data_IF_942046550742
#
_entry.id   IF_942046550742
#
_cell.length_a   1.000
_cell.length_b   1.000
_cell.length_c   1.000
_cell.angle_alpha   90.00
_cell.angle_beta   90.00
_cell.angle_gamma   90.00
#
_symmetry.space_group_name_H-M   'P 1'
#
loop_
_entity.id
_entity.type
_entity.pdbx_description
1 polymer ?
#
# COMPACT_ATOMS: atom_id res chain seq x y z
N UNK A 1 -15.23 -6.25 22.97
CA UNK A 1 -14.36 -7.04 23.24
C UNK A 1 -13.55 -7.19 24.69
N UNK A 2 -13.57 -8.49 25.48
CA UNK A 2 -13.62 -8.49 26.76
C UNK A 2 -11.66 -7.71 26.42
N UNK A 3 -12.32 -6.79 27.79
CA UNK A 3 -10.37 -6.58 28.26
C UNK A 3 -9.50 -8.00 28.50
N UNK A 4 -8.35 -8.08 27.89
CA UNK A 4 -7.43 -9.11 28.68
C UNK A 4 -6.60 -9.02 29.44
N UNK A 5 -7.08 -9.28 30.33
CA UNK A 5 -6.24 -8.98 32.04
C UNK A 5 -4.78 -9.31 31.72
N UNK A 6 -3.87 -8.29 31.60
CA UNK A 6 -2.65 -8.19 31.44
C UNK A 6 -2.04 -9.31 32.39
N UNK A 7 -3.02 -9.29 33.25
CA UNK A 7 -1.99 -10.29 34.77
C UNK A 7 -1.96 -11.52 34.80
N UNK A 8 -2.24 -12.07 33.66
CA UNK A 8 -2.01 -13.77 33.28
C UNK A 8 -1.20 -14.19 33.00
N UNK A 9 0.18 -13.41 33.31
CA UNK A 9 1.36 -13.56 32.13
C UNK A 9 2.86 -13.70 33.19
N UNK A 10 2.45 -14.02 34.65
CA UNK A 10 3.27 -13.92 35.64
C UNK A 10 4.32 -14.90 36.24
N UNK A 11 4.18 -15.91 35.18
CA UNK A 11 5.30 -16.90 35.08
C UNK A 11 5.73 -17.42 34.04
N UNK A 12 6.84 -16.01 33.43
CA UNK A 12 8.05 -16.27 32.59
C UNK A 12 9.00 -15.35 32.74
N UNK A 13 10.38 -15.80 32.78
CA UNK A 13 11.75 -15.41 32.95
C UNK A 13 11.63 -14.06 32.68
N UNK A 14 12.34 -13.18 33.26
CA UNK A 14 13.23 -11.35 32.57
C UNK A 14 11.87 -10.90 31.62
N UNK A 15 10.97 -10.65 31.98
CA UNK A 15 9.80 -9.68 31.65
C UNK A 15 10.44 -8.58 32.32
N UNK A 16 10.77 -8.60 33.10
CA UNK A 16 11.30 -7.20 34.07
C UNK A 16 12.27 -6.29 33.52
N UNK A 17 13.43 -7.23 32.68
CA UNK A 17 14.44 -6.76 31.95
C UNK A 17 13.90 -5.80 30.91
N UNK A 18 13.16 -6.67 29.92
CA UNK A 18 12.27 -6.11 28.51
C UNK A 18 11.47 -4.77 28.90
N UNK A 19 10.63 -4.75 30.71
CA UNK A 19 9.80 -3.91 30.44
C UNK A 19 10.79 -2.68 31.49
N UNK A 20 11.24 -2.78 31.86
CA UNK A 20 12.87 -2.16 32.26
C UNK A 20 13.22 -0.97 31.34
N UNK A 21 13.66 -1.57 30.05
CA UNK A 21 14.29 -1.30 29.07
C UNK A 21 13.15 -0.17 28.21
N UNK A 22 11.86 -1.11 27.74
CA UNK A 22 10.91 -0.36 27.29
C UNK A 22 10.26 1.02 27.99
N UNK A 23 10.23 0.88 29.64
CA UNK A 23 10.22 2.38 30.04
C UNK A 23 11.21 3.61 29.87
N UNK A 24 12.72 2.95 29.95
CA UNK A 24 13.73 3.58 29.85
C UNK A 24 13.45 4.07 28.97
N UNK A 25 13.55 3.86 27.75
CA UNK A 25 13.36 4.74 26.36
C UNK A 25 11.99 5.31 26.29
N UNK A 26 10.66 5.09 26.68
CA UNK A 26 9.69 5.89 27.26
C UNK A 26 10.10 6.87 28.18
N UNK A 27 10.77 7.01 28.74
CA UNK A 27 11.27 8.40 29.53
C UNK A 27 12.01 8.57 28.99
N UNK A 28 13.44 8.72 28.19
CA UNK A 28 14.84 9.21 27.23
C UNK A 28 13.71 9.58 26.26
N UNK A 29 12.66 9.07 25.39
CA UNK A 29 12.04 9.66 24.31
C UNK A 29 10.77 10.32 24.80
N UNK A 30 10.47 10.69 25.90
CA UNK A 30 9.29 11.80 26.22
C UNK A 30 8.32 11.07 25.69
N UNK A 31 7.82 9.71 25.72
CA UNK A 31 6.32 9.23 25.13
C UNK A 31 5.01 9.48 25.89
N UNK A 32 4.28 10.23 25.53
CA UNK A 32 2.85 10.12 25.71
C UNK A 32 1.89 9.74 24.95
N UNK A 33 1.19 9.43 26.20
CA UNK A 33 -0.07 8.36 25.31
C UNK A 33 -1.57 9.21 25.22
N UNK A 34 -1.74 9.14 23.73
CA UNK A 34 -2.51 10.21 23.36
C UNK A 34 -3.68 9.22 22.38
N UNK A 35 -4.22 7.96 22.96
CA UNK A 35 -4.77 7.24 22.45
C UNK A 35 -6.10 8.03 22.46
N UNK A 36 -6.84 7.99 23.21
CA UNK A 36 -7.92 9.38 23.25
C UNK A 36 -8.23 10.12 21.20
N UNK A 37 -7.04 10.79 20.68
CA UNK A 37 -6.94 11.62 20.13
C UNK A 37 -6.60 11.21 18.85
N UNK A 38 -5.47 9.72 19.16
CA UNK A 38 -5.47 9.15 17.74
C UNK A 38 -5.53 8.27 16.97
N UNK A 39 -6.69 7.36 18.33
CA UNK A 39 -7.43 5.62 17.56
C UNK A 39 -7.92 5.45 16.89
N UNK A 40 -8.98 6.87 16.43
CA UNK A 40 -9.88 6.47 15.37
C UNK A 40 -9.33 7.07 14.29
N UNK A 41 -8.17 7.90 14.11
CA UNK A 41 -7.87 8.76 12.94
C UNK A 41 -6.94 7.42 12.24
N UNK A 42 -6.30 6.73 13.04
CA UNK A 42 -5.58 5.35 12.45
C UNK A 42 -6.40 4.65 10.90
N UNK A 43 -7.37 4.53 11.11
CA UNK A 43 -8.38 3.71 10.24
C UNK A 43 -8.61 4.45 9.25
N UNK A 44 -8.07 3.68 7.84
CA UNK A 44 -8.50 4.08 6.70
C UNK A 44 -9.62 4.18 6.43
N UNK A 45 -10.76 3.58 6.90
CA UNK A 45 -11.91 3.68 6.72
C UNK A 45 -12.70 5.24 6.78
N UNK A 46 -12.16 6.15 7.26
CA UNK A 46 -12.34 7.33 7.42
C UNK A 46 -12.12 8.18 6.01
N UNK A 47 -11.01 8.08 5.18
CA UNK A 47 -10.92 8.42 4.07
C UNK A 47 -11.69 7.84 2.59
N UNK A 48 -12.18 6.56 3.53
CA UNK A 48 -12.73 5.56 2.17
C UNK A 48 -13.45 6.67 1.17
N UNK A 49 -14.50 6.94 1.31
CA UNK A 49 -15.12 7.54 0.35
C UNK A 49 -14.69 8.99 -0.31
N UNK A 50 -12.82 9.87 0.33
CA UNK A 50 -13.01 10.83 -0.17
C UNK A 50 -12.25 11.35 -1.17
N UNK A 51 -12.04 12.06 -1.99
CA UNK A 51 -11.41 12.55 -3.02
C UNK A 51 -10.16 11.66 -3.32
N UNK A 52 -9.97 11.32 -4.68
CA UNK A 52 -8.23 10.40 -4.34
C UNK A 52 -7.92 9.05 -3.80
N UNK A 53 -8.13 9.60 -2.06
CA UNK A 53 -8.28 8.15 -1.58
C UNK A 53 -9.24 7.06 -1.73
N UNK A 54 -10.63 7.36 -2.60
CA UNK A 54 -11.27 6.08 -2.94
C UNK A 54 -10.94 5.37 -4.23
N UNK A 55 -9.53 5.97 -4.99
CA UNK A 55 -9.48 5.73 -6.53
C UNK A 55 -8.89 3.87 -6.25
N UNK A 56 -8.30 3.92 -5.43
CA UNK A 56 -7.41 1.76 -5.05
C UNK A 56 -7.96 1.83 -3.82
N UNK A 57 -8.51 0.35 -3.94
CA UNK A 57 -8.51 -0.56 -2.25
C UNK A 57 -6.98 -0.85 -1.73
N UNK A 58 -6.62 -0.25 -0.68
CA UNK A 58 -5.77 0.31 -0.53
C UNK A 58 -5.52 -0.13 1.19
N UNK A 59 -5.92 -1.48 1.68
CA UNK A 59 -6.09 -1.56 3.08
C UNK A 59 -5.29 -1.29 4.09
N UNK A 60 -3.68 -1.45 3.72
CA UNK A 60 -2.55 -1.09 4.46
C UNK A 60 -2.49 0.41 5.01
N UNK A 61 -3.36 1.39 4.13
CA UNK A 61 -3.18 2.53 4.46
C UNK A 61 -3.66 2.92 5.85
N UNK A 62 -3.55 4.08 5.96
CA UNK A 62 -3.94 5.16 7.16
C UNK A 62 -4.71 6.29 6.75
N UNK A 63 -5.67 6.97 7.42
CA UNK A 63 -6.32 8.15 6.85
C UNK A 63 -5.31 9.42 6.70
N UNK A 64 -5.71 10.24 5.78
CA UNK A 64 -5.00 11.56 5.27
C UNK A 64 -5.01 12.33 6.65
N UNK A 65 -6.42 12.20 7.45
CA UNK A 65 -6.80 12.97 8.80
C UNK A 65 -5.65 12.72 9.94
N UNK A 66 -5.13 11.36 10.18
CA UNK A 66 -4.28 11.10 10.91
C UNK A 66 -2.75 12.08 10.59
N UNK A 67 -2.41 12.39 8.86
CA UNK A 67 -1.26 12.79 8.54
C UNK A 67 -1.84 14.36 8.73
N UNK A 68 -2.51 14.72 8.64
CA UNK A 68 -3.00 16.30 8.51
C UNK A 68 -2.88 16.90 9.77
N UNK A 69 -3.06 16.10 11.12
CA UNK A 69 -3.21 16.10 12.29
C UNK A 69 -1.33 15.97 12.89
N UNK A 70 -0.64 15.44 12.21
CA UNK A 70 0.76 14.99 12.68
C UNK A 70 1.19 16.17 12.37
N UNK A 71 1.20 16.81 10.82
CA UNK A 71 2.20 17.72 10.28
C UNK A 71 1.33 19.47 11.05
N UNK A 72 -0.05 19.28 11.27
CA UNK A 72 -0.21 20.12 12.24
C UNK A 72 0.22 21.10 13.76
N UNK A 73 0.84 19.73 14.48
CA UNK A 73 1.55 19.67 15.64
C UNK A 73 3.13 19.28 15.66
N UNK A 74 3.92 19.42 14.62
CA UNK A 74 4.91 19.27 14.15
C UNK A 74 5.39 20.42 13.78
N UNK A 75 4.99 21.99 13.46
CA UNK A 75 5.73 23.34 13.52
C UNK A 75 6.16 23.30 12.38
N UNK A 76 5.83 22.80 11.08
CA UNK A 76 6.66 22.70 9.78
C UNK A 76 6.40 23.91 8.94
N UNK A 77 7.32 24.16 8.35
CA UNK A 77 7.55 25.53 7.29
C UNK A 77 7.75 24.91 6.07
N UNK A 78 6.46 24.98 5.11
CA UNK A 78 6.31 24.38 3.63
C UNK A 78 7.30 24.84 2.67
N UNK A 79 7.96 26.22 3.06
CA UNK A 79 8.33 26.56 1.99
C UNK A 79 10.26 26.08 2.05
N UNK A 80 10.58 25.26 3.03
CA UNK A 80 11.87 25.16 3.91
C UNK A 80 11.74 23.21 3.99
N UNK A 81 10.50 22.95 4.22
CA UNK A 81 10.78 21.46 4.76
C UNK A 81 9.71 20.42 3.48
N UNK A 82 10.10 19.53 3.75
CA UNK A 82 9.08 18.58 2.94
C UNK A 82 8.80 17.34 4.07
N UNK A 83 7.79 16.50 3.46
CA UNK A 83 7.62 15.33 4.34
C UNK A 83 7.52 14.30 3.51
N UNK A 84 8.15 13.34 4.04
CA UNK A 84 8.80 11.85 3.31
C UNK A 84 7.90 10.84 3.62
N UNK A 85 8.04 9.99 3.23
CA UNK A 85 6.82 8.38 3.45
C UNK A 85 7.76 7.27 2.85
N UNK A 86 8.90 6.46 3.53
CA UNK A 86 9.76 5.96 2.84
C UNK A 86 8.65 4.15 2.32
N UNK A 87 7.57 4.36 2.71
CA UNK A 87 6.69 3.07 2.46
C UNK A 87 5.41 3.79 2.28
N UNK A 88 4.99 4.29 1.45
CA UNK A 88 4.22 5.09 1.16
C UNK A 88 2.70 4.78 0.87
N UNK A 89 2.60 3.71 -0.04
CA UNK A 89 1.87 2.35 -0.57
C UNK A 89 1.05 3.04 -1.21
N UNK A 90 -0.42 3.57 -1.12
CA UNK A 90 -1.27 4.13 -1.87
C UNK A 90 -1.08 6.03 -2.11
N UNK A 91 -0.08 6.37 -1.34
CA UNK A 91 -0.01 7.95 -0.38
C UNK A 91 -0.54 8.50 -0.10
N UNK A 92 -1.43 8.24 0.98
CA UNK A 92 -2.12 8.67 2.10
C UNK A 92 -1.27 10.41 2.67
N UNK A 93 0.16 10.18 2.83
CA UNK A 93 1.08 10.76 3.44
C UNK A 93 1.29 12.03 2.24
N UNK A 94 1.47 11.80 1.11
CA UNK A 94 1.81 12.66 0.23
C UNK A 94 0.54 13.33 -0.20
N UNK A 95 -0.17 13.09 -0.50
CA UNK A 95 -1.72 13.47 -0.39
C UNK A 95 -2.00 14.74 0.83
N UNK A 96 -1.91 13.88 1.62
CA UNK A 96 -2.91 15.71 2.61
C UNK A 96 -1.52 16.66 2.76
N UNK A 97 0.09 15.62 2.44
CA UNK A 97 1.14 17.03 2.82
C UNK A 97 1.00 17.80 1.74
N UNK A 98 0.82 17.24 0.48
CA UNK A 98 0.12 18.03 -1.14
C UNK A 98 -1.08 19.10 -0.36
N UNK A 99 -2.13 19.06 0.16
CA UNK A 99 -3.18 19.69 0.48
C UNK A 99 -2.83 19.87 1.85
N UNK A 100 -2.19 20.16 2.34
CA UNK A 100 -1.72 21.19 3.13
C UNK A 100 0.02 22.10 2.54
N UNK A 101 0.00 22.14 1.38
CA UNK A 101 1.32 22.89 0.47
C UNK A 101 2.35 22.59 0.73
N UNK A 102 2.65 21.38 1.18
CA UNK A 102 4.03 20.66 1.85
C UNK A 102 4.60 20.15 0.33
N UNK A 103 5.72 19.96 0.04
CA UNK A 103 6.35 18.98 -1.13
C UNK A 103 6.57 17.82 0.04
N UNK A 104 6.67 16.57 -1.01
CA UNK A 104 6.58 15.27 -0.57
C UNK A 104 7.71 14.30 -1.53
N UNK A 105 7.81 13.46 -0.85
CA UNK A 105 8.60 12.34 -1.20
C UNK A 105 8.36 10.77 -0.49
N UNK A 106 8.22 10.24 -1.43
CA UNK A 106 7.38 8.82 -1.24
C UNK A 106 8.19 7.37 -1.88
N UNK A 107 8.52 6.76 -1.38
CA UNK A 107 8.85 5.51 -1.80
C UNK A 107 8.19 4.24 -1.85
N UNK A 108 8.29 2.80 -2.39
CA UNK A 108 7.39 1.84 -1.93
C UNK A 108 7.70 0.58 -3.01
N UNK A 109 8.25 -0.14 -2.83
CA UNK A 109 8.42 -1.55 -3.49
C UNK A 109 7.82 -1.73 -4.61
N UNK A 110 6.28 -1.76 -4.17
CA UNK A 110 4.87 -2.22 -4.99
C UNK A 110 5.03 -1.32 -6.51
N UNK A 111 5.31 -2.42 -7.24
CA UNK A 111 4.89 -0.75 -8.88
C UNK A 111 3.13 -0.55 -8.82
N UNK A 112 2.59 -1.45 -8.60
CA UNK A 112 0.84 -0.71 -7.97
C UNK A 112 0.98 -0.07 -7.48
N UNK A 113 1.23 0.20 -5.89
CA UNK A 113 1.09 1.11 -5.25
C UNK A 113 1.58 2.46 -5.59
N UNK A 114 2.70 2.54 -6.37
CA UNK A 114 3.73 3.73 -7.18
C UNK A 114 2.61 4.48 -7.89
N UNK A 115 2.41 3.60 -8.67
CA UNK A 115 1.20 3.95 -9.63
C UNK A 115 0.30 4.78 -9.36
N UNK A 116 -0.33 3.91 -8.45
CA UNK A 116 -1.69 4.46 -7.63
C UNK A 116 -1.18 6.00 -6.94
N UNK A 117 -0.57 5.87 -6.42
CA UNK A 117 0.58 7.40 -5.32
C UNK A 117 0.48 8.55 -6.21
N UNK A 118 1.42 8.27 -7.69
CA UNK A 118 1.61 9.14 -8.73
C UNK A 118 0.22 9.56 -9.68
N UNK A 119 -0.75 9.24 -9.51
CA UNK A 119 -1.91 9.55 -10.63
C UNK A 119 -2.54 10.23 -9.92
N UNK A 120 -2.32 10.42 -8.64
CA UNK A 120 -2.58 11.52 -7.63
C UNK A 120 -2.69 12.68 -7.67
N UNK A 121 -1.16 12.72 -8.33
CA UNK A 121 -1.09 14.18 -8.83
C UNK A 121 -1.01 14.71 -10.30
N UNK A 122 -1.59 13.84 -10.59
CA UNK A 122 -1.96 14.73 -12.13
C UNK A 122 -3.00 15.42 -12.05
N UNK A 123 -1.88 16.06 -13.38
CA UNK A 123 -3.38 17.43 -13.74
C UNK A 123 -3.58 17.35 -15.40
N UNK A 124 -4.81 17.63 -15.94
CA UNK A 124 -5.82 17.40 -16.95
C UNK A 124 -5.69 18.82 -17.36
N UNK A 125 -5.29 18.91 -18.69
CA UNK A 125 -5.70 20.16 -20.02
C UNK A 125 -7.22 19.98 -20.48
N UNK A 126 -7.98 20.71 -21.27
CA UNK A 126 -8.80 20.28 -21.71
C UNK A 126 -8.57 19.18 -23.12
N UNK A 127 -7.55 19.27 -23.91
CA UNK A 127 -7.10 18.41 -24.69
C UNK A 127 -7.31 17.09 -24.09
N UNK A 128 -6.44 16.91 -23.33
CA UNK A 128 -6.40 15.37 -22.89
C UNK A 128 -8.25 14.87 -21.99
N UNK A 129 -8.97 15.93 -21.66
CA UNK A 129 -10.46 15.69 -21.01
C UNK A 129 -10.98 15.38 -22.45
N UNK A 130 -10.88 15.49 -23.48
CA UNK A 130 -11.61 15.53 -24.54
C UNK A 130 -10.63 13.86 -25.31
N UNK A 131 -9.63 13.91 -25.08
CA UNK A 131 -8.96 12.32 -25.58
C UNK A 131 -9.55 11.24 -24.80
N UNK A 132 -9.58 11.87 -23.25
CA UNK A 132 -10.71 10.80 -22.33
C UNK A 132 -11.80 9.97 -22.47
N UNK A 133 -12.70 11.26 -23.20
CA UNK A 133 -14.04 10.76 -23.32
C UNK A 133 -14.23 10.28 -24.58
N UNK A 134 -13.29 10.65 -25.69
CA UNK A 134 -13.07 9.55 -27.03
C UNK A 134 -12.87 8.40 -26.72
N UNK A 135 -11.78 8.17 -26.00
CA UNK A 135 -11.37 6.96 -25.27
C UNK A 135 -12.95 5.80 -24.64
N UNK A 136 -13.41 6.63 -23.49
CA UNK A 136 -14.24 5.97 -22.51
C UNK A 136 -15.82 5.38 -23.97
N UNK A 137 -15.78 6.19 -25.23
CA UNK A 137 -16.91 6.38 -26.14
C UNK A 137 -15.85 5.16 -26.71
N UNK A 138 -14.87 4.85 -27.54
CA UNK A 138 -14.00 3.68 -28.08
C UNK A 138 -14.38 2.54 -27.38
N UNK A 139 -14.22 2.67 -26.31
CA UNK A 139 -13.67 1.26 -25.02
C UNK A 139 -15.62 0.55 -24.58
N UNK A 140 -16.44 1.49 -24.97
CA UNK A 140 -17.75 1.63 -24.84
C UNK A 140 -18.40 0.45 -25.65
N UNK A 141 -17.66 1.39 -27.04
CA UNK A 141 -18.22 0.81 -28.64
C UNK A 141 -17.77 0.05 -29.26
N UNK A 142 -16.36 -0.86 -28.62
CA UNK A 142 -15.53 -1.35 -28.84
C UNK A 142 -15.75 -3.40 -28.89
N UNK A 143 -17.13 -3.44 -27.95
CA UNK A 143 -17.71 -5.01 -27.72
C UNK A 143 -16.40 -5.89 -27.09
N UNK A 144 -16.61 -6.97 -26.49
CA UNK A 144 -15.51 -7.98 -26.11
C UNK A 144 -14.76 -9.00 -27.15
N UNK A 145 -13.71 -8.26 -27.59
CA UNK A 145 -13.00 -8.81 -29.13
C UNK A 145 -11.25 -8.78 -28.53
N UNK A 146 -11.14 -9.68 -27.60
CA UNK A 146 -9.76 -9.09 -27.31
C UNK A 146 -8.76 -9.90 -28.55
N UNK A 147 -7.53 -9.42 -28.91
CA UNK A 147 -6.60 -9.92 -29.98
C UNK A 147 -5.69 -10.55 -29.01
N UNK A 148 -5.34 -9.85 -28.59
CA UNK A 148 -4.04 -10.49 -27.88
C UNK A 148 -4.50 -10.67 -26.13
N UNK A 149 -4.30 -12.11 -25.20
CA UNK A 149 -3.62 -12.33 -23.85
C UNK A 149 -2.11 -12.64 -23.88
N UNK A 150 -1.64 -12.20 -22.78
CA UNK A 150 -0.59 -12.76 -22.85
C UNK A 150 -0.63 -13.37 -21.64
N UNK A 151 0.78 -14.31 -21.52
CA UNK A 151 0.76 -15.69 -20.98
C UNK A 151 0.48 -15.07 -19.38
N UNK A 152 1.13 -14.14 -18.71
CA UNK A 152 0.77 -13.45 -17.28
C UNK A 152 -0.74 -13.62 -17.38
N UNK A 153 -1.51 -12.46 -17.47
CA UNK A 153 -2.99 -12.41 -17.39
C UNK A 153 -3.85 -14.08 -17.90
N UNK A 154 -3.45 -14.69 -19.20
CA UNK A 154 -4.02 -16.31 -19.09
C UNK A 154 -4.00 -16.63 -17.39
N UNK A 155 -2.51 -16.88 -16.75
CA UNK A 155 -2.19 -17.61 -15.92
C UNK A 155 -3.16 -17.40 -14.46
N UNK A 156 -4.13 -16.03 -14.48
CA UNK A 156 -5.21 -15.81 -13.73
C UNK A 156 -6.09 -15.40 -14.24
N UNK A 157 -6.68 -16.00 -15.70
CA UNK A 157 -8.08 -15.64 -15.93
C UNK A 157 -8.82 -16.77 -15.20
N UNK A 158 -8.77 -17.92 -14.52
CA UNK A 158 -9.16 -18.58 -13.10
C UNK A 158 -9.76 -17.74 -11.81
N UNK A 159 -9.08 -16.17 -11.49
CA UNK A 159 -9.98 -15.65 -10.46
C UNK A 159 -11.24 -14.57 -11.18
N UNK A 160 -11.17 -14.87 -12.46
CA UNK A 160 -12.30 -14.24 -13.26
C UNK A 160 -13.47 -15.15 -13.74
N UNK A 161 -14.83 -14.98 -13.91
CA UNK A 161 -15.73 -15.30 -14.84
C UNK A 161 -15.34 -14.94 -16.16
N UNK A 162 -15.39 -15.66 -17.12
CA UNK A 162 -15.02 -15.52 -18.47
C UNK A 162 -15.11 -13.93 -18.88
N UNK A 163 -16.68 -13.59 -19.05
CA UNK A 163 -17.09 -12.15 -19.86
C UNK A 163 -16.22 -11.88 -19.00
N UNK A 164 -16.35 -11.13 -17.96
CA UNK A 164 -15.75 -9.94 -17.11
C UNK A 164 -14.10 -9.75 -17.43
N UNK A 165 -13.23 -11.42 -17.49
CA UNK A 165 -11.84 -11.63 -18.36
C UNK A 165 -11.81 -10.26 -18.78
N UNK A 166 -12.68 -11.33 -20.22
CA UNK A 166 -12.51 -10.58 -21.79
C UNK A 166 -12.81 -9.30 -22.13
N UNK A 167 -13.54 -8.58 -21.10
CA UNK A 167 -14.52 -7.48 -21.28
C UNK A 167 -13.06 -6.78 -20.74
N UNK A 168 -12.51 -7.17 -19.62
CA UNK A 168 -11.00 -6.58 -18.81
C UNK A 168 -9.95 -6.52 -19.95
N UNK A 169 -9.43 -7.18 -20.79
CA UNK A 169 -8.59 -7.40 -21.89
C UNK A 169 -8.92 -6.36 -22.79
N UNK A 170 -9.86 -6.67 -23.19
CA UNK A 170 -10.50 -5.30 -24.27
C UNK A 170 -10.37 -4.14 -23.70
N UNK A 171 -10.95 -3.51 -22.92
CA UNK A 171 -10.39 -2.36 -21.89
C UNK A 171 -9.12 -1.91 -22.29
N UNK A 172 -7.75 -2.98 -22.08
CA UNK A 172 -6.53 -2.88 -21.71
C UNK A 172 -6.69 -2.67 -22.93
N UNK A 173 -6.73 -3.20 -24.01
CA UNK A 173 -6.28 -2.82 -25.61
C UNK A 173 -6.59 -1.79 -26.09
N UNK A 174 -7.44 -1.03 -25.84
CA UNK A 174 -8.03 0.00 -26.23
C UNK A 174 -7.14 1.02 -25.40
N UNK A 175 -7.21 1.25 -24.30
CA UNK A 175 -5.81 2.20 -23.47
C UNK A 175 -4.38 2.17 -24.04
N UNK A 176 -4.06 1.07 -24.03
CA UNK A 176 -3.22 0.35 -24.19
C UNK A 176 -2.25 1.68 -25.81
N UNK A 177 -3.02 1.42 -26.49
CA UNK A 177 -2.93 2.44 -27.65
C UNK A 177 -2.66 4.04 -27.73
N UNK A 178 -3.04 4.32 -26.52
CA UNK A 178 -2.71 6.02 -25.76
C UNK A 178 -1.30 6.36 -25.67
N UNK A 179 -0.88 7.66 -26.41
CA UNK A 179 0.27 8.00 -26.71
C UNK A 179 0.52 9.00 -25.36
N UNK A 180 -0.52 9.86 -24.68
CA UNK A 180 -0.17 10.62 -23.63
C UNK A 180 -0.21 10.01 -22.63
N UNK A 181 0.78 10.18 -21.77
CA UNK A 181 1.98 10.11 -20.52
C UNK A 181 0.51 9.47 -19.32
N UNK A 182 -0.33 10.83 -19.06
CA UNK A 182 -0.74 11.01 -18.05
C UNK A 182 -2.61 10.47 -18.22
N UNK A 183 -2.94 10.69 -20.05
CA UNK A 183 -4.40 10.08 -19.97
C UNK A 183 -4.07 8.57 -20.06
N UNK A 184 -2.77 7.57 -20.14
CA UNK A 184 -2.77 6.45 -20.27
C UNK A 184 -2.44 5.74 -18.87
N UNK A 185 -1.49 6.99 -18.12
CA UNK A 185 -1.73 6.44 -16.54
C UNK A 185 -2.82 6.32 -15.82
N UNK A 186 -3.90 7.89 -15.70
CA UNK A 186 -4.79 7.60 -15.28
C UNK A 186 -5.94 6.82 -15.56
N UNK A 187 -6.11 5.80 -17.39
CA UNK A 187 -6.88 4.93 -17.40
C UNK A 187 -6.30 4.02 -16.73
N UNK A 188 -4.95 3.52 -17.00
CA UNK A 188 -4.38 2.36 -16.73
C UNK A 188 -4.68 2.42 -14.89
N UNK A 189 -4.71 2.95 -13.90
CA UNK A 189 -5.05 3.22 -12.79
C UNK A 189 -6.20 2.88 -12.20
N UNK A 190 -7.56 3.60 -13.12
CA UNK A 190 -8.82 2.92 -13.40
C UNK A 190 -9.25 1.86 -13.76
N UNK A 191 -8.40 1.22 -14.65
CA UNK A 191 -8.46 -0.58 -14.80
C UNK A 191 -7.34 -1.36 -13.83
N UNK A 192 -6.99 -1.46 -13.22
CA UNK A 192 -6.72 -2.02 -12.12
C UNK A 192 -7.40 -1.79 -10.87
N UNK A 193 -8.08 -0.23 -10.38
CA UNK A 193 -8.77 -0.20 -9.32
C UNK A 193 -9.92 -1.10 -9.62
N UNK A 194 -10.26 -1.48 -10.58
CA UNK A 194 -11.62 -1.98 -10.78
C UNK A 194 -11.44 -3.37 -10.78
N UNK A 195 -10.03 -4.28 -10.79
CA UNK A 195 -9.48 -5.59 -10.97
C UNK A 195 -10.58 -6.42 -9.80
N UNK A 196 -10.06 -6.30 -8.27
CA UNK A 196 -10.63 -6.86 -7.23
C UNK A 196 -12.15 -7.26 -7.34
N UNK A 197 -12.69 -6.23 -7.76
CA UNK A 197 -14.22 -6.22 -7.94
C UNK A 197 -15.01 -6.45 -9.03
N UNK A 198 -14.28 -6.86 -10.19
CA UNK A 198 -14.63 -7.90 -11.14
C UNK A 198 -14.32 -8.85 -11.29
N UNK A 199 -13.05 -9.63 -10.37
CA UNK A 199 -12.92 -10.68 -10.14
C UNK A 199 -13.44 -11.68 -9.51
N UNK A 200 -13.62 -12.54 -9.15
CA UNK A 200 -14.24 -14.01 -8.45
C UNK A 200 -13.10 -13.72 -7.22
N UNK A 201 -11.88 -12.72 -6.81
CA UNK A 201 -11.52 -12.69 -5.47
C UNK A 201 -11.46 -11.82 -4.81
N UNK A 202 -11.26 -11.75 -3.32
CA UNK A 202 -10.81 -10.23 -2.65
C UNK A 202 -9.71 -10.28 -2.11
N UNK A 203 -9.53 -8.88 -1.09
CA UNK A 203 -8.40 -9.33 -0.49
C UNK A 203 -8.63 -9.84 0.93
N UNK A 204 -8.12 -10.92 1.69
CA UNK A 204 -8.63 -11.22 3.12
C UNK A 204 -7.65 -11.86 3.67
N UNK A 205 -7.28 -11.04 5.07
CA UNK A 205 -6.24 -11.50 6.21
C UNK A 205 -4.80 -11.66 4.85
N UNK A 206 -4.16 -13.16 4.61
CA UNK A 206 -2.68 -13.10 3.95
C UNK A 206 -2.70 -13.52 2.65
N UNK A 207 -3.95 -13.01 2.05
CA UNK A 207 -4.00 -13.09 0.68
C UNK A 207 -5.48 -12.94 -0.14
N UNK A 208 -5.54 -14.20 -0.92
CA UNK A 208 -7.26 -13.76 -2.01
C UNK A 208 -7.86 -14.75 -1.09
N UNK A 209 -8.89 -14.14 -1.24
CA UNK A 209 -10.24 -15.70 -0.27
C UNK A 209 -11.32 -15.66 -1.82
N UNK A 210 -12.10 -16.49 -1.96
CA UNK A 210 -12.90 -16.71 -2.80
C UNK A 210 -14.10 -15.79 -2.86
N UNK A 211 -14.92 -15.13 -3.31
CA UNK A 211 -16.21 -14.36 -3.16
C UNK A 211 -16.89 -14.91 -4.56
N UNK A 212 -18.24 -14.59 -4.93
CA UNK A 212 -19.14 -14.36 -5.95
C UNK A 212 -18.72 -12.82 -6.45
N UNK A 213 -18.53 -12.37 -7.80
CA UNK A 213 -18.99 -11.41 -8.11
C UNK A 213 -19.89 -10.42 -8.10
N UNK A 214 -20.28 -9.06 -8.10
CA UNK A 214 -21.69 -8.86 -8.51
C UNK A 214 -21.59 -7.84 -9.82
N UNK A 215 -20.36 -7.64 -10.49
CA UNK A 215 -20.20 -6.70 -11.58
C UNK A 215 -20.39 -7.82 -13.04
N UNK A 216 -21.53 -7.10 -13.72
CA UNK A 216 -21.59 -7.97 -14.82
C UNK A 216 -21.14 -7.20 -16.36
N UNK A 217 -20.84 -6.29 -15.80
CA UNK A 217 -20.66 -5.36 -16.80
C UNK A 217 -19.20 -4.23 -16.51
N UNK A 218 -17.93 -4.90 -17.30
CA UNK A 218 -16.90 -3.97 -16.45
C UNK A 218 -16.67 -2.62 -17.12
N UNK A 219 -16.98 -2.46 -18.69
CA UNK A 219 -16.85 -1.50 -19.42
C UNK A 219 -17.60 -0.66 -18.73
N UNK A 220 -18.74 -0.67 -18.27
CA UNK A 220 -19.70 0.48 -17.57
C UNK A 220 -19.22 0.79 -16.17
N UNK A 221 -18.42 -0.32 -15.74
CA UNK A 221 -17.88 0.13 -14.07
C UNK A 221 -16.51 0.86 -14.41
N UNK A 222 -15.55 0.55 -15.51
CA UNK A 222 -14.61 1.26 -15.63
C UNK A 222 -14.76 2.94 -16.03
N UNK A 223 -15.78 2.78 -17.02
CA UNK A 223 -16.15 4.42 -17.20
C UNK A 223 -16.42 5.17 -16.04
N UNK A 224 -17.52 4.42 -15.07
CA UNK A 224 -17.89 5.35 -13.93
C UNK A 224 -16.80 5.43 -13.00
N UNK A 225 -15.90 4.56 -13.16
CA UNK A 225 -14.47 4.80 -12.38
C UNK A 225 -13.48 5.56 -12.79
N UNK A 226 -13.51 5.79 -13.90
CA UNK A 226 -12.68 6.84 -14.95
C UNK A 226 -13.29 8.41 -14.18
N UNK A 227 -14.57 8.69 -14.40
CA UNK A 227 -15.65 9.72 -14.47
C UNK A 227 -15.39 10.32 -13.38
N UNK A 228 -15.44 9.24 -12.09
CA UNK A 228 -15.10 10.10 -10.69
C UNK A 228 -13.72 10.23 -10.74
N UNK A 229 -12.67 9.64 -10.88
CA UNK A 229 -11.48 10.35 -11.18
C UNK A 229 -10.89 11.46 -11.37
N UNK A 230 -11.58 11.84 -12.53
CA UNK A 230 -11.57 12.98 -13.76
C UNK A 230 -12.37 13.95 -12.92
N UNK A 231 -13.11 13.70 -12.46
CA UNK A 231 -14.27 14.71 -11.51
C UNK A 231 -13.18 14.98 -10.63
N UNK A 232 -12.72 14.37 -9.20
CA UNK A 232 -11.59 14.56 -8.32
C UNK A 232 -10.77 15.58 -8.80
N UNK A 233 -9.82 15.02 -9.98
CA UNK A 233 -8.86 16.39 -10.37
C UNK A 233 -9.51 17.35 -10.68
N UNK A 234 -10.75 17.85 -10.99
CA UNK A 234 -11.36 18.63 -11.99
C UNK A 234 -11.58 19.35 -10.78
N UNK A 235 -12.30 18.92 -9.49
CA UNK A 235 -12.76 19.57 -8.04
C UNK A 235 -11.70 20.03 -7.06
N UNK A 236 -9.91 19.45 -7.76
CA UNK A 236 -8.65 19.56 -6.65
C UNK A 236 -8.83 21.65 -6.54
N UNK A 237 -9.02 21.45 -4.85
CA UNK A 237 -9.16 23.00 -4.49
C UNK A 237 -7.62 23.31 -3.80
N UNK A 238 -6.79 22.73 -4.44
CA UNK A 238 -5.38 23.10 -3.59
C UNK A 238 -4.41 23.01 -4.65
N UNK A 239 -3.42 24.02 -4.50
CA UNK A 239 -2.28 23.45 -5.29
C UNK A 239 -1.09 22.41 -5.56
N UNK A 240 -1.30 21.89 -6.40
CA UNK A 240 -0.05 20.74 -6.27
C UNK A 240 1.47 21.01 -6.27
N UNK A 241 1.53 20.92 -5.01
CA UNK A 241 3.20 20.83 -4.89
C UNK A 241 3.98 19.62 -5.47
N UNK A 242 5.34 19.96 -5.32
CA UNK A 242 6.46 18.93 -6.05
C UNK A 242 6.36 17.58 -5.28
N UNK A 243 5.94 16.34 -5.45
CA UNK A 243 5.82 14.84 -5.35
C UNK A 243 6.50 14.01 -6.15
N UNK A 244 7.36 13.38 -5.61
CA UNK A 244 8.34 12.62 -5.70
C UNK A 244 8.00 11.26 -5.15
N UNK A 245 7.50 10.14 -6.37
CA UNK A 245 7.41 8.82 -6.31
C UNK A 245 8.32 7.89 -6.47
N UNK A 246 9.26 7.10 -5.75
CA UNK A 246 9.52 6.37 -6.86
C UNK A 246 9.62 4.14 -5.93
N UNK A 247 9.76 3.47 -7.13
CA UNK A 247 9.50 2.19 -6.99
C UNK A 247 10.55 1.87 -6.62
N UNK A 248 11.03 1.96 -5.32
CA UNK A 248 12.77 1.63 -4.51
C UNK A 248 12.07 0.88 -2.79
N UNK A 249 13.45 0.68 -2.49
CA UNK A 249 13.19 0.26 -0.59
C UNK A 249 13.44 1.09 -0.42
N UNK A 250 12.85 0.89 0.75
CA UNK A 250 13.22 2.17 2.19
C UNK A 250 14.14 2.10 2.48
N UNK A 251 14.86 1.40 2.48
CA UNK A 251 16.60 1.34 3.10
C UNK A 251 17.29 1.92 1.80
N UNK A 252 17.14 2.21 0.58
CA UNK A 252 17.87 3.40 -0.58
C UNK A 252 17.05 4.62 -0.01
N UNK A 253 16.25 5.19 0.85
CA UNK A 253 16.07 6.52 1.23
C UNK A 253 16.84 7.65 1.38
N UNK A 254 17.95 7.52 1.95
CA UNK A 254 19.06 8.35 2.27
C UNK A 254 19.63 8.57 0.74
N UNK A 255 20.37 8.00 -0.13
CA UNK A 255 20.67 7.94 -0.99
C UNK A 255 19.77 8.34 -2.55
N UNK A 256 18.69 8.01 -1.94
CA UNK A 256 17.58 8.48 -3.06
C UNK A 256 16.68 9.88 -2.86
N UNK A 257 16.60 10.56 -1.12
CA UNK A 257 15.77 11.57 -1.41
C UNK A 257 16.62 12.81 -1.23
N UNK A 258 18.04 12.78 -1.55
CA UNK A 258 18.90 13.56 -1.62
C UNK A 258 18.78 14.34 -3.04
N UNK A 259 18.19 13.15 -4.09
CA UNK A 259 17.59 13.97 -5.43
C UNK A 259 16.69 14.55 -5.78
N UNK A 260 16.47 14.56 -4.36
CA UNK A 260 14.32 15.55 -4.32
C UNK A 260 15.03 16.80 -3.69
N UNK A 261 15.84 16.66 -2.43
CA UNK A 261 15.67 17.62 -1.67
C UNK A 261 17.10 19.15 -2.55
N UNK A 262 16.38 19.46 -3.42
CA UNK A 262 16.38 21.10 -3.86
C UNK A 262 16.30 21.89 -3.14
N UNK A 263 17.40 22.65 -2.02
CA UNK A 263 17.43 23.94 -1.30
C UNK A 263 15.91 23.49 0.23
N UNK A 264 15.34 22.45 0.20
CA UNK A 264 14.35 22.12 0.87
C UNK A 264 15.36 20.68 2.30
N UNK A 265 15.13 20.99 3.56
CA UNK A 265 15.40 20.02 4.34
C UNK A 265 14.25 18.71 5.10
N UNK A 266 14.26 17.49 5.29
CA UNK A 266 13.47 16.72 5.64
C UNK A 266 12.80 17.02 7.05
N UNK A 267 11.75 17.49 7.04
CA UNK A 267 11.19 17.97 8.65
C UNK A 267 10.35 17.12 8.96
N UNK A 268 9.45 16.36 8.06
CA UNK A 268 9.24 15.37 8.74
C UNK A 268 8.92 13.93 7.94
N UNK A 269 9.08 12.76 8.63
CA UNK A 269 9.18 11.24 8.16
C UNK A 269 7.61 10.47 8.74
N UNK A 270 6.70 10.53 8.02
CA UNK A 270 5.11 9.41 7.91
C UNK A 270 5.38 8.46 7.41
N UNK A 271 5.05 7.06 7.62
CA UNK A 271 5.45 5.93 7.58
C UNK A 271 4.51 4.55 8.12
N UNK A 272 3.86 3.76 7.98
CA UNK A 272 3.31 2.68 8.23
C UNK A 272 4.76 1.58 7.57
N UNK A 273 5.39 0.77 8.91
CA UNK A 273 6.37 -0.22 8.09
C UNK A 273 5.08 -1.42 8.09
N UNK A 274 5.56 -2.31 7.11
CA UNK A 274 4.96 -3.94 7.00
C UNK A 274 5.20 -4.92 8.52
N UNK A 275 3.85 -4.79 8.83
CA UNK A 275 3.71 -5.33 10.41
C UNK A 275 4.75 -6.83 10.52
N UNK A 276 5.07 -7.50 11.37
CA UNK A 276 5.50 -8.74 11.68
C UNK A 276 4.25 -9.65 11.88
N UNK A 277 3.57 -9.82 11.09
CA UNK A 277 2.48 -10.51 10.91
C UNK A 277 2.03 -11.89 10.21
N UNK A 278 3.36 -11.65 9.57
CA UNK A 278 3.81 -12.77 8.38
C UNK A 278 2.42 -11.95 6.95
N UNK A 279 2.29 -10.78 6.89
CA UNK A 279 1.09 -10.34 5.56
C UNK A 279 2.14 -10.88 4.44
N UNK A 280 1.47 -11.45 3.19
CA UNK A 280 2.16 -11.56 2.20
C UNK A 280 1.56 -9.76 1.01
N UNK A 281 2.10 -9.09 1.25
CA UNK A 281 1.09 -7.89 0.24
C UNK A 281 1.80 -8.47 -1.40
N UNK A 282 2.47 -9.24 -2.07
CA UNK A 282 2.91 -9.76 -3.22
C UNK A 282 1.46 -10.13 -3.69
N UNK A 283 1.00 -11.52 -2.16
CA UNK A 283 0.16 -12.54 -2.53
C UNK A 283 -1.35 -11.74 -2.58
N UNK A 284 -1.26 -10.18 -1.99
CA UNK A 284 -2.56 -9.49 -1.88
C UNK A 284 -3.15 -9.15 -3.43
N UNK A 285 -1.88 -8.39 -3.84
CA UNK A 285 -1.81 -7.62 -4.83
C UNK A 285 -1.30 -8.22 -6.11
N UNK A 286 -1.41 -9.35 -6.28
CA UNK A 286 -1.09 -10.23 -7.38
C UNK A 286 -1.93 -9.81 -8.53
N UNK A 287 -2.88 -9.48 -8.43
CA UNK A 287 -3.79 -9.52 -9.85
C UNK A 287 -3.75 -8.29 -10.35
N UNK A 288 -3.62 -7.25 -9.81
CA UNK A 288 -2.73 -5.99 -10.17
C UNK A 288 -1.77 -6.03 -10.37
N UNK A 289 -0.58 -6.67 -9.80
CA UNK A 289 0.73 -6.54 -10.15
C UNK A 289 0.73 -7.52 -11.67
N UNK A 290 -0.26 -8.94 -11.59
CA UNK A 290 -0.15 -9.70 -12.90
C UNK A 290 -0.66 -8.81 -14.15
N UNK A 291 -1.88 -8.26 -13.78
CA UNK A 291 -2.39 -7.25 -15.16
C UNK A 291 -1.92 -6.17 -15.63
N UNK A 292 -1.37 -5.48 -14.49
CA UNK A 292 -0.12 -4.66 -15.58
C UNK A 292 0.97 -4.76 -15.29
N UNK A 293 1.48 -6.13 -15.79
CA UNK A 293 2.42 -6.14 -16.86
C UNK A 293 4.00 -6.45 -15.76
N UNK A 294 4.07 -6.41 -14.62
CA UNK A 294 4.88 -6.07 -13.76
C UNK A 294 5.80 -7.56 -13.23
N UNK A 295 4.84 -7.91 -13.28
CA UNK A 295 4.97 -9.80 -12.55
C UNK A 295 4.53 -11.04 -13.58
N UNK A 296 4.91 -11.83 -13.15
CA UNK A 296 4.06 -13.42 -13.67
C UNK A 296 4.02 -14.19 -12.45
N UNK A 297 3.66 -15.14 -12.48
CA UNK A 297 3.53 -15.99 -11.42
C UNK A 297 4.65 -16.70 -10.84
N UNK A 298 5.85 -17.16 -12.49
CA UNK A 298 6.70 -17.43 -11.81
C UNK A 298 7.85 -16.08 -10.87
N UNK A 299 8.07 -14.71 -11.65
CA UNK A 299 8.60 -13.97 -11.33
C UNK A 299 8.11 -13.31 -9.92
N UNK A 300 6.94 -13.45 -9.49
CA UNK A 300 6.42 -12.64 -8.55
C UNK A 300 7.40 -12.77 -6.79
N UNK A 301 7.58 -13.98 -6.80
CA UNK A 301 8.53 -14.47 -5.82
C UNK A 301 9.93 -13.19 -5.57
N UNK A 302 10.59 -12.83 -6.76
CA UNK A 302 11.32 -11.68 -6.82
C UNK A 302 11.15 -10.29 -6.58
N UNK A 303 9.90 -10.11 -6.75
CA UNK A 303 9.09 -8.90 -5.83
C UNK A 303 9.08 -8.94 -4.42
N UNK A 304 8.68 -10.17 -3.80
CA UNK A 304 8.75 -10.01 -2.57
C UNK A 304 10.03 -10.16 -1.78
N UNK A 305 11.30 -10.05 -2.59
CA UNK A 305 12.63 -10.26 -2.00
C UNK A 305 13.09 -9.15 -1.63
N UNK A 306 12.41 -7.43 -2.56
CA UNK A 306 12.68 -6.42 -2.70
C UNK A 306 12.18 -5.66 -1.30
N UNK A 307 11.14 -6.45 -0.81
CA UNK A 307 10.50 -6.05 0.33
C UNK A 307 11.01 -6.48 1.49
N UNK A 308 10.73 -5.28 2.75
CA UNK A 308 11.32 -5.09 3.92
C UNK A 308 10.51 -6.72 4.82
N UNK A 309 11.14 -7.41 5.05
CA UNK A 309 10.47 -8.94 5.90
C UNK A 309 9.18 -8.72 6.54
N UNK A 310 8.69 -9.69 6.21
CA UNK A 310 7.24 -9.23 6.77
C UNK A 310 6.66 -10.83 6.75
N UNK A 311 6.83 -11.54 5.65
CA UNK A 311 6.17 -12.69 5.53
C UNK A 311 7.82 -13.75 4.80
N UNK A 312 7.25 -15.07 5.37
CA UNK A 312 8.49 -16.38 6.17
C UNK A 312 9.30 -16.85 4.22
N UNK A 313 8.24 -16.75 3.29
CA UNK A 313 8.38 -17.35 2.56
C UNK A 313 10.03 -17.07 1.00
N UNK A 314 10.10 -15.72 1.65
CA UNK A 314 10.93 -15.42 1.03
C UNK A 314 12.11 -15.44 1.93
N UNK A 315 12.68 -16.04 2.43
CA UNK A 315 13.99 -15.94 3.43
C UNK A 315 13.75 -17.32 3.62
N UNK A 316 15.45 -18.39 3.08
CA UNK A 316 15.52 -19.12 3.91
C UNK A 316 16.93 -19.47 4.65
N UNK A 317 17.65 -18.25 4.57
CA UNK A 317 18.69 -18.42 5.12
C UNK A 317 19.10 -17.25 5.99
N UNK A 318 19.71 -18.16 7.03
CA UNK A 318 19.83 -17.86 8.81
C UNK A 318 19.05 -16.86 9.53
N UNK A 319 18.81 -17.01 11.08
CA UNK A 319 18.82 -16.06 11.91
C UNK A 319 20.16 -15.06 11.71
N UNK A 320 19.41 -14.01 10.93
CA UNK A 320 20.54 -13.16 10.99
C UNK A 320 20.32 -12.45 12.63
N UNK A 321 21.53 -12.40 13.54
CA UNK A 321 21.00 -11.43 14.90
C UNK A 321 21.40 -9.88 14.33
N UNK A 322 20.89 -9.15 14.99
CA UNK A 322 20.85 -7.66 15.08
C UNK A 322 21.89 -7.53 15.85
N UNK A 323 22.55 -5.91 15.61
CA UNK A 323 23.62 -5.14 16.42
C UNK A 323 23.24 -4.79 17.55
N UNK A 324 21.54 -4.97 17.55
CA UNK A 324 20.80 -3.78 18.69
C UNK A 324 20.21 -5.22 19.88
N UNK A 325 20.62 -4.77 20.93
CA UNK A 325 20.30 -5.79 22.22
C UNK A 325 18.86 -6.26 22.16
N UNK A 326 18.33 -5.15 21.87
CA UNK A 326 16.59 -4.84 22.65
C UNK A 326 15.64 -5.53 21.31
N UNK A 327 16.39 -5.76 20.31
CA UNK A 327 15.74 -6.59 18.57
C UNK A 327 15.98 -7.85 19.60
N UNK A 328 17.62 -8.10 19.63
CA UNK A 328 17.72 -9.50 19.63
C UNK A 328 16.78 -10.03 21.31
N UNK A 329 16.62 -9.77 22.17
CA UNK A 329 15.84 -9.62 23.16
C UNK A 329 14.42 -10.43 22.94
N UNK A 330 13.44 -9.01 22.06
CA UNK A 330 12.47 -9.18 21.55
C UNK A 330 12.34 -11.02 20.67
N UNK A 331 13.17 -10.88 19.65
CA UNK A 331 13.17 -12.37 19.20
C UNK A 331 13.20 -13.28 20.08
N UNK A 332 14.08 -13.07 20.87
CA UNK A 332 14.46 -14.65 22.21
C UNK A 332 12.86 -14.66 22.67
N UNK A 333 12.33 -13.80 22.96
CA UNK A 333 10.92 -13.83 24.04
C UNK A 333 9.86 -14.19 22.96
N UNK A 334 9.82 -13.98 21.74
CA UNK A 334 8.73 -14.30 21.09
C UNK A 334 9.02 -15.96 20.59
N UNK A 335 10.28 -15.99 20.34
CA UNK A 335 10.80 -18.03 20.36
C UNK A 335 10.26 -18.62 21.44
N UNK A 336 10.46 -17.74 22.67
CA UNK A 336 10.21 -18.68 23.74
C UNK A 336 8.74 -18.66 23.79
N UNK A 337 7.93 -17.98 23.93
CA UNK A 337 6.30 -18.08 24.50
C UNK A 337 6.14 -18.83 22.65
N UNK A 338 6.50 -18.73 21.41
CA UNK A 338 6.43 -19.99 20.46
C UNK A 338 6.59 -21.27 21.15
N UNK A 339 7.74 -21.65 21.65
CA UNK A 339 7.57 -23.10 22.30
C UNK A 339 7.24 -23.49 23.42
N UNK A 340 6.86 -22.18 24.45
CA UNK A 340 6.22 -23.18 25.09
C UNK A 340 4.46 -23.41 24.87
N UNK A 341 3.89 -22.40 23.66
CA UNK A 341 2.66 -22.87 23.02
C UNK A 341 2.62 -23.92 22.16
N UNK A 342 3.55 -24.22 21.51
CA UNK A 342 4.14 -25.59 20.70
C UNK A 342 3.81 -26.47 22.00
N UNK A 343 4.78 -26.66 23.00
CA UNK A 343 4.61 -27.39 23.89
C UNK A 343 2.93 -27.80 24.64
N UNK A 344 2.51 -26.72 25.00
CA UNK A 344 0.84 -26.90 25.53
C UNK A 344 -0.06 -27.41 24.65
N UNK A 345 -0.07 -26.74 23.17
CA UNK A 345 -1.08 -27.46 22.35
C UNK A 345 -0.72 -28.72 21.80
N UNK A 346 0.33 -29.25 22.09
CA UNK A 346 0.58 -30.47 21.47
C UNK A 346 0.61 -30.13 19.40
N UNK A 347 0.54 -28.72 19.15
CA UNK A 347 0.58 -28.56 17.63
C UNK A 347 1.21 -27.74 17.66
N UNK A 348 2.42 -27.90 16.04
CA UNK A 348 3.42 -26.92 15.52
C UNK A 348 2.73 -25.59 15.45
N UNK A 349 2.80 -24.35 16.15
CA UNK A 349 2.53 -23.22 15.56
C UNK A 349 3.77 -22.29 14.77
N UNK A 350 2.81 -22.31 13.42
CA UNK A 350 3.50 -21.79 12.08
C UNK A 350 3.32 -20.38 11.81
N UNK A 351 2.41 -19.54 12.68
CA UNK A 351 2.06 -18.16 12.47
C UNK A 351 3.26 -17.02 13.62
N UNK A 352 3.91 -17.30 14.47
CA UNK A 352 5.47 -17.15 14.98
C UNK A 352 6.23 -17.21 14.89
N UNK A 353 6.46 -18.18 13.72
CA UNK A 353 7.47 -18.70 13.20
C UNK A 353 8.06 -17.45 12.37
N UNK A 354 9.19 -16.66 13.06
CA UNK A 354 10.07 -15.68 12.23
C UNK A 354 9.43 -14.32 12.14
N UNK A 355 9.49 -13.66 13.48
CA UNK A 355 9.75 -12.58 13.05
C UNK A 355 11.41 -12.38 12.75
N UNK A 356 11.60 -11.87 11.45
CA UNK A 356 12.84 -11.73 10.97
C UNK A 356 13.63 -11.16 11.97
N UNK A 357 15.20 -11.11 12.38
CA UNK A 357 16.02 -9.88 12.82
C UNK A 357 16.13 -9.06 11.67
N UNK A 358 15.36 -8.12 11.59
CA UNK A 358 15.74 -6.95 10.93
C UNK A 358 17.13 -6.35 10.81
#
# INVERSE_FOLDING_TARGET
MKERDLNDYSNCYDTVDLASKMNNLEMEFGVEDFEGDYKNLVNPSRSKNHPFYSWGRYREAYSGELVRKLISVSSLNPTREIVVDPMCGSGSTLLASAELGFDAFGLDVMPYSVKLSQSKFIELNDAQIRLIKEILNQILDCGVQPSQISSGEESIRKYFNNENFLELISIKQVFSQINDKDVFALCKIAWLSILEECSNKKKDGNGLATKETKITDCFQYFKNKLETMMTDIKNRNYELKNTDVFCESATSLAETVHKSLVNKTVGLVIFSPPYANSFDYFESYKIELIMGGWYTLETLPEGRKKAIRSYRKGYRNGLLSSEDDLINLLCDEIDQRRKNKEEMSQKKDNRNRLVPNT
#
